data_IF_096783892946
#
_entry.id   IF_096783892946
#
_cell.length_a   1.000
_cell.length_b   1.000
_cell.length_c   1.000
_cell.angle_alpha   90.00
_cell.angle_beta   90.00
_cell.angle_gamma   90.00
#
_symmetry.space_group_name_H-M   'P 1'
#
loop_
_entity.id
_entity.type
_entity.pdbx_description
1 polymer ?
#
# COMPACT_ATOMS: atom_id res chain seq x y z
N UNK A 1 -39.20 18.88 -38.53
CA UNK A 1 -39.09 18.18 -37.41
C UNK A 1 -39.48 18.25 -36.14
N UNK A 2 -40.63 17.84 -35.95
CA UNK A 2 -41.91 18.52 -35.13
C UNK A 2 -41.30 19.08 -34.13
N UNK A 3 -41.60 19.98 -33.22
CA UNK A 3 -41.46 20.83 -31.88
C UNK A 3 -41.26 19.73 -30.88
N UNK A 4 -41.98 18.55 -30.82
CA UNK A 4 -41.86 17.90 -29.72
C UNK A 4 -40.94 16.58 -29.75
N UNK A 5 -40.54 16.45 -31.24
CA UNK A 5 -39.22 15.64 -31.17
C UNK A 5 -37.81 16.43 -30.73
N UNK A 6 -37.90 17.64 -30.98
CA UNK A 6 -36.76 18.57 -30.84
C UNK A 6 -36.49 18.72 -29.37
N UNK A 7 -37.90 18.95 -28.85
CA UNK A 7 -37.87 19.18 -27.01
C UNK A 7 -37.30 18.16 -26.22
N UNK A 8 -38.16 16.41 -26.75
CA UNK A 8 -37.48 15.11 -26.38
C UNK A 8 -36.30 14.84 -26.03
N UNK A 9 -35.39 15.55 -27.54
CA UNK A 9 -34.01 14.98 -28.02
C UNK A 9 -33.13 16.13 -26.85
N UNK A 10 -33.33 17.39 -26.72
CA UNK A 10 -32.63 18.66 -25.72
C UNK A 10 -33.13 17.58 -24.60
N UNK A 11 -34.26 17.43 -23.89
CA UNK A 11 -34.30 16.78 -22.98
C UNK A 11 -33.62 15.18 -21.96
N UNK A 12 -33.24 14.66 -23.28
CA UNK A 12 -33.10 13.30 -22.99
C UNK A 12 -30.94 13.57 -23.18
N UNK A 13 -30.71 14.50 -23.79
CA UNK A 13 -29.10 15.22 -23.96
C UNK A 13 -29.15 15.84 -22.34
N UNK A 14 -29.35 16.42 -22.03
CA UNK A 14 -29.83 17.22 -20.48
C UNK A 14 -29.85 16.09 -19.49
N UNK A 15 -30.64 15.12 -19.53
CA UNK A 15 -30.49 13.85 -18.64
C UNK A 15 -29.48 13.01 -18.63
N UNK A 16 -29.15 12.83 -19.70
CA UNK A 16 -27.33 12.11 -19.79
C UNK A 16 -26.30 12.98 -19.88
N UNK A 17 -26.30 13.78 -19.77
CA UNK A 17 -25.16 14.88 -19.15
C UNK A 17 -25.07 15.43 -17.68
N UNK A 18 -26.76 15.59 -16.77
CA UNK A 18 -26.54 15.48 -15.83
C UNK A 18 -26.07 14.00 -15.34
N UNK A 19 -26.47 13.06 -15.42
CA UNK A 19 -26.36 11.27 -15.18
C UNK A 19 -24.95 11.51 -15.07
N UNK A 20 -24.18 12.17 -15.85
CA UNK A 20 -22.14 11.82 -16.06
C UNK A 20 -22.03 12.94 -15.32
N UNK A 21 -22.21 14.17 -14.91
CA UNK A 21 -22.23 14.72 -14.07
C UNK A 21 -22.18 14.07 -12.41
N UNK A 22 -23.38 13.91 -12.33
CA UNK A 22 -24.07 12.91 -11.13
C UNK A 22 -22.38 11.99 -10.69
N UNK A 23 -22.22 11.21 -11.44
CA UNK A 23 -21.74 10.20 -11.53
C UNK A 23 -20.20 10.30 -10.99
N UNK A 24 -19.67 11.35 -11.99
CA UNK A 24 -17.78 11.49 -12.15
C UNK A 24 -17.84 13.01 -10.38
N UNK A 25 -18.97 13.38 -10.11
CA UNK A 25 -19.06 13.54 -8.90
C UNK A 25 -19.08 12.95 -7.64
N UNK A 26 -20.22 11.90 -7.82
CA UNK A 26 -20.20 11.26 -6.33
C UNK A 26 -18.24 10.40 -6.78
N UNK A 27 -18.31 9.89 -7.51
CA UNK A 27 -17.14 9.20 -7.76
C UNK A 27 -15.84 10.13 -7.14
N UNK A 28 -15.76 11.23 -7.56
CA UNK A 28 -14.80 12.09 -6.92
C UNK A 28 -15.12 12.68 -5.57
N UNK A 29 -16.17 12.54 -5.21
CA UNK A 29 -16.10 12.78 -3.88
C UNK A 29 -15.83 11.60 -3.24
N UNK A 30 -16.15 10.07 -3.56
CA UNK A 30 -15.64 9.37 -3.17
C UNK A 30 -14.33 8.80 -2.86
N UNK A 31 -13.42 9.20 -4.12
CA UNK A 31 -12.05 9.25 -3.79
C UNK A 31 -11.21 10.18 -3.08
N UNK A 32 -12.56 11.19 -2.93
CA UNK A 32 -11.31 12.06 -2.10
C UNK A 32 -11.98 11.89 -0.59
N UNK A 33 -13.08 11.20 -0.46
CA UNK A 33 -13.32 10.75 1.15
C UNK A 33 -12.52 9.57 1.30
N UNK A 34 -12.36 8.84 0.56
CA UNK A 34 -11.42 7.24 0.49
C UNK A 34 -9.76 8.07 0.41
N UNK A 35 -9.97 9.00 -0.20
CA UNK A 35 -8.32 9.46 -0.14
C UNK A 35 -8.19 10.11 0.82
N UNK A 36 -8.55 10.54 2.08
CA UNK A 36 -8.37 11.23 3.07
C UNK A 36 -8.43 10.39 4.26
N UNK A 37 -8.60 8.88 4.33
CA UNK A 37 -8.25 7.69 4.75
C UNK A 37 -6.79 7.65 5.72
N UNK A 38 -6.04 8.11 4.87
CA UNK A 38 -4.67 8.25 5.14
C UNK A 38 -3.74 9.27 5.29
N UNK A 39 -4.75 10.41 5.71
CA UNK A 39 -4.10 11.48 5.72
C UNK A 39 -4.23 11.57 7.72
N UNK A 40 -3.23 12.26 8.67
CA UNK A 40 -2.95 12.87 9.26
C UNK A 40 -4.25 13.19 10.22
N UNK A 41 -5.26 12.72 10.87
CA UNK A 41 -5.50 13.31 11.85
C UNK A 41 -4.63 14.37 12.53
N UNK A 42 -4.51 15.17 12.26
CA UNK A 42 -3.81 16.09 13.81
C UNK A 42 -4.46 16.32 14.79
N UNK A 43 -4.85 15.40 15.67
CA UNK A 43 -5.39 15.29 16.78
C UNK A 43 -4.67 16.28 17.63
N UNK A 44 -4.54 17.51 17.50
CA UNK A 44 -3.61 18.53 18.74
C UNK A 44 -4.41 18.04 19.85
N UNK A 45 -4.20 17.19 20.76
CA UNK A 45 -4.43 16.95 21.93
C UNK A 45 -3.09 18.05 22.73
N UNK A 46 -3.57 18.94 23.36
CA UNK A 46 -2.65 19.82 24.15
C UNK A 46 -2.78 19.45 25.71
N UNK A 47 -2.56 18.35 25.68
CA UNK A 47 -2.12 17.39 27.51
C UNK A 47 -0.88 16.62 27.41
N UNK A 48 0.24 17.47 28.42
CA UNK A 48 1.82 17.34 28.10
C UNK A 48 1.73 15.68 29.42
N UNK A 49 1.23 14.90 28.63
CA UNK A 49 1.17 13.60 30.10
C UNK A 49 1.60 11.88 28.49
N UNK A 50 1.23 12.18 27.76
CA UNK A 50 1.48 10.82 26.81
C UNK A 50 2.92 11.34 25.38
N UNK A 51 3.64 9.96 25.04
CA UNK A 51 4.13 10.09 23.98
C UNK A 51 3.22 10.21 22.74
N UNK A 52 3.70 10.82 21.83
CA UNK A 52 2.57 10.80 20.61
C UNK A 52 3.52 10.56 18.94
N UNK A 53 2.88 9.35 18.79
CA UNK A 53 3.07 8.81 17.23
C UNK A 53 2.32 9.32 16.31
N UNK A 54 2.62 10.04 15.33
CA UNK A 54 2.08 10.61 14.45
C UNK A 54 2.17 10.03 13.08
N UNK A 55 1.64 10.20 11.64
CA UNK A 55 2.12 9.84 10.02
C UNK A 55 1.55 10.63 9.27
N UNK A 56 2.29 10.55 8.17
CA UNK A 56 2.03 11.23 7.21
C UNK A 56 2.12 10.30 4.99
N UNK A 57 1.86 10.57 4.70
CA UNK A 57 1.94 9.57 3.86
C UNK A 57 2.06 10.73 2.26
N UNK A 58 2.53 10.28 1.57
CA UNK A 58 2.80 11.13 0.09
C UNK A 58 1.27 10.96 -0.58
N UNK A 59 1.27 11.19 -1.69
CA UNK A 59 0.24 11.00 -2.51
C UNK A 59 0.00 9.61 -3.29
N UNK A 60 -0.76 9.33 -3.41
CA UNK A 60 -1.19 8.10 -4.59
C UNK A 60 0.06 8.03 -5.81
N UNK A 61 -0.05 6.76 -6.04
CA UNK A 61 0.38 7.05 -7.32
C UNK A 61 -0.15 6.10 -8.27
N UNK A 62 -0.50 6.77 -9.58
CA UNK A 62 -0.90 6.43 -10.58
C UNK A 62 0.29 6.50 -11.71
N UNK A 63 -0.10 5.63 -12.27
CA UNK A 63 0.43 4.81 -13.74
C UNK A 63 -0.21 4.29 -15.03
N UNK A 64 -0.17 5.36 -15.87
CA UNK A 64 -0.85 5.20 -17.30
C UNK A 64 -0.07 4.80 -18.63
N UNK A 65 0.17 3.88 -18.84
CA UNK A 65 1.19 3.60 -20.13
C UNK A 65 -0.32 3.94 -21.56
N UNK A 66 0.83 4.90 -22.26
CA UNK A 66 0.12 4.78 -23.39
C UNK A 66 1.12 4.76 -24.80
N UNK A 67 0.68 5.26 -26.17
CA UNK A 67 1.44 4.96 -27.33
C UNK A 67 2.55 5.87 -27.30
N UNK A 68 2.40 6.78 -25.79
CA UNK A 68 3.93 7.47 -25.94
C UNK A 68 4.80 7.36 -25.05
N UNK A 69 4.36 5.98 -24.17
CA UNK A 69 5.55 5.74 -23.24
C UNK A 69 6.39 4.97 -23.52
N UNK A 70 5.76 4.47 -24.62
CA UNK A 70 6.95 2.93 -25.60
C UNK A 70 7.86 4.18 -26.59
N UNK A 71 8.89 3.57 -27.08
CA UNK A 71 9.78 3.87 -28.03
C UNK A 71 10.87 4.37 -27.85
N UNK A 72 12.34 4.34 -28.68
CA UNK A 72 13.74 4.53 -27.98
C UNK A 72 14.27 5.53 -27.85
N UNK A 73 13.66 7.01 -27.91
CA UNK A 73 13.46 7.82 -27.32
C UNK A 73 13.13 8.45 -26.01
N UNK A 74 12.25 7.51 -25.64
CA UNK A 74 11.33 7.53 -24.22
C UNK A 74 12.20 6.64 -22.58
N UNK A 75 11.94 6.98 -21.92
CA UNK A 75 12.59 6.74 -20.60
C UNK A 75 11.74 5.52 -19.92
N UNK A 76 11.83 5.27 -18.76
CA UNK A 76 10.92 4.34 -17.97
C UNK A 76 10.31 5.25 -16.86
N UNK A 77 8.54 4.97 -17.23
CA UNK A 77 7.68 6.08 -16.77
C UNK A 77 7.80 6.01 -15.46
N UNK A 78 8.21 6.74 -14.22
CA UNK A 78 7.80 6.49 -12.74
C UNK A 78 7.16 6.97 -11.68
N UNK A 79 6.58 7.03 -10.63
CA UNK A 79 5.82 7.59 -9.00
C UNK A 79 6.14 7.22 -8.30
N UNK A 80 6.38 8.10 -7.40
CA UNK A 80 6.90 8.51 -5.68
C UNK A 80 6.11 8.58 -4.64
N UNK A 81 5.96 8.01 -3.44
CA UNK A 81 5.15 8.14 -2.54
C UNK A 81 5.96 7.61 -1.31
N UNK A 82 5.28 8.47 -0.35
CA UNK A 82 6.10 8.27 1.13
C UNK A 82 5.20 7.86 2.19
N UNK A 83 5.80 6.98 3.13
CA UNK A 83 5.11 7.13 4.32
C UNK A 83 6.33 7.24 5.64
N UNK A 84 5.94 8.21 6.48
CA UNK A 84 6.50 8.50 7.67
C UNK A 84 6.07 8.74 9.06
N UNK A 85 6.77 7.73 9.84
CA UNK A 85 6.45 7.94 11.25
C UNK A 85 7.30 9.38 12.32
N UNK A 86 6.35 9.68 13.04
CA UNK A 86 7.45 10.66 13.76
C UNK A 86 6.87 10.47 15.44
N UNK A 87 7.43 10.07 15.90
CA UNK A 87 7.73 9.89 17.23
C UNK A 87 7.80 11.17 18.60
N UNK A 88 7.09 11.63 19.01
CA UNK A 88 7.52 12.45 20.13
C UNK A 88 7.48 12.27 21.49
N UNK A 89 8.62 12.06 22.65
CA UNK A 89 8.16 11.92 23.55
C UNK A 89 7.81 12.92 24.46
N UNK A 90 7.04 12.46 25.48
CA UNK A 90 6.22 13.43 26.53
C UNK A 90 6.83 14.26 27.28
N UNK A 91 8.56 13.96 27.42
CA UNK A 91 9.58 14.60 27.79
C UNK A 91 10.81 14.42 27.17
N UNK A 92 11.42 16.16 27.04
CA UNK A 92 12.34 16.29 26.07
C UNK A 92 13.24 15.84 26.97
N UNK A 93 13.73 14.38 28.02
CA UNK A 93 14.73 13.50 28.57
C UNK A 93 14.57 12.09 28.49
N UNK A 94 13.17 12.06 28.36
CA UNK A 94 12.49 10.82 28.19
C UNK A 94 12.82 9.90 26.94
N UNK A 95 12.89 8.87 26.91
CA UNK A 95 12.68 7.77 25.61
C UNK A 95 11.29 7.58 25.44
N UNK A 96 10.97 7.29 24.24
CA UNK A 96 9.68 7.13 23.88
C UNK A 96 9.89 5.91 22.54
N UNK A 97 9.08 4.76 22.90
CA UNK A 97 9.37 3.31 21.74
C UNK A 97 7.90 3.24 21.83
N UNK A 98 7.48 2.96 20.57
CA UNK A 98 6.09 2.76 19.78
C UNK A 98 6.37 1.88 18.68
N UNK A 99 5.52 1.25 17.91
CA UNK A 99 5.47 0.40 16.30
C UNK A 99 4.74 0.61 15.67
N UNK A 100 4.49 0.63 14.62
CA UNK A 100 4.08 1.23 13.39
C UNK A 100 4.29 0.15 12.16
N UNK A 101 3.27 0.45 11.45
CA UNK A 101 3.40 -0.60 10.27
C UNK A 101 2.99 -0.03 8.87
N UNK A 102 3.96 -0.79 7.88
CA UNK A 102 3.13 0.07 6.65
C UNK A 102 3.19 -0.74 5.72
N UNK A 103 1.85 -0.20 4.54
CA UNK A 103 1.52 -1.39 3.73
C UNK A 103 1.47 -0.18 2.20
N UNK A 104 1.73 -1.42 1.17
CA UNK A 104 1.28 -0.69 -0.36
C UNK A 104 0.47 -1.28 -0.64
N UNK A 105 -0.79 -0.90 -0.83
CA UNK A 105 -1.86 -1.52 -1.75
C UNK A 105 -1.96 -1.11 -2.91
N UNK A 106 -2.37 -2.25 -4.04
CA UNK A 106 -2.36 -1.93 -5.52
C UNK A 106 -4.07 -2.24 -5.59
N UNK A 107 -4.65 -0.99 -5.65
CA UNK A 107 -5.78 -1.09 -5.78
C UNK A 107 -6.38 -1.67 -7.61
N UNK A 108 -6.02 -1.08 -8.61
CA UNK A 108 -6.13 -1.72 -9.60
C UNK A 108 -4.33 -2.15 -9.94
N UNK A 109 -4.31 -3.23 -11.41
CA UNK A 109 -3.31 -2.95 -12.06
C UNK A 109 -3.85 -3.96 -13.04
N UNK A 110 -3.09 -3.17 -14.43
CA UNK A 110 -3.98 -4.06 -15.55
C UNK A 110 -2.32 -4.64 -16.42
N UNK A 111 -1.57 -4.15 -15.90
CA UNK A 111 -0.19 -4.41 -16.49
C UNK A 111 0.30 -6.08 -16.52
N UNK A 112 0.77 -6.52 -17.91
CA UNK A 112 1.19 -8.07 -18.01
C UNK A 112 2.52 -7.97 -18.32
N UNK A 113 2.88 -8.79 -18.35
CA UNK A 113 4.74 -9.25 -19.00
C UNK A 113 4.18 -9.06 -20.26
N UNK A 114 5.09 -8.45 -21.17
CA UNK A 114 5.18 -8.69 -22.39
C UNK A 114 6.19 -9.22 -23.53
N UNK A 115 7.46 -8.78 -22.21
CA UNK A 115 8.54 -9.50 -23.03
C UNK A 115 9.09 -11.03 -22.33
N UNK A 116 8.18 -11.24 -21.62
CA UNK A 116 8.50 -12.56 -20.41
C UNK A 116 8.55 -12.10 -19.19
N UNK A 117 8.96 -13.13 -17.99
CA UNK A 117 9.02 -12.55 -16.99
C UNK A 117 10.14 -12.43 -16.40
N UNK A 118 11.38 -12.68 -16.89
CA UNK A 118 12.54 -12.46 -16.80
C UNK A 118 12.75 -10.76 -17.09
N UNK A 119 11.96 -10.15 -17.58
CA UNK A 119 11.48 -8.72 -17.48
C UNK A 119 10.24 -7.99 -17.28
N UNK A 120 10.37 -8.20 -16.00
CA UNK A 120 8.81 -7.51 -15.69
C UNK A 120 8.61 -5.87 -15.78
N UNK A 121 7.58 -5.39 -16.31
CA UNK A 121 7.01 -4.32 -16.59
C UNK A 121 7.05 -3.68 -15.20
N UNK A 122 7.10 -3.82 -13.81
CA UNK A 122 6.85 -2.65 -13.24
C UNK A 122 7.65 -3.35 -11.57
N UNK A 123 8.63 -2.42 -11.58
CA UNK A 123 9.02 -2.17 -10.18
C UNK A 123 9.20 -1.30 -9.15
N UNK A 124 8.97 -1.94 -7.86
CA UNK A 124 8.44 -1.31 -6.99
C UNK A 124 9.96 -1.45 -6.23
N UNK A 125 10.53 -0.23 -6.31
CA UNK A 125 11.98 0.24 -4.98
C UNK A 125 11.29 0.93 -3.93
N UNK A 126 11.69 0.06 -2.79
CA UNK A 126 11.66 0.81 -1.68
C UNK A 126 12.54 0.88 -0.95
N UNK A 127 12.56 2.52 -0.58
CA UNK A 127 14.03 2.82 0.70
C UNK A 127 13.98 2.97 2.01
N UNK A 128 14.64 2.22 3.07
CA UNK A 128 13.88 2.14 4.35
C UNK A 128 14.13 3.26 4.71
N UNK A 129 13.69 3.68 6.25
CA UNK A 129 14.08 4.81 7.03
C UNK A 129 15.75 5.10 7.26
N UNK A 130 16.80 4.33 7.18
CA UNK A 130 18.35 4.30 7.29
C UNK A 130 18.81 4.90 5.68
N UNK A 131 18.01 5.00 4.55
CA UNK A 131 18.25 5.51 3.61
C UNK A 131 19.24 4.18 2.35
N UNK A 132 18.79 3.03 3.54
CA UNK A 132 18.95 1.58 2.11
C UNK A 132 18.08 1.36 1.54
N UNK A 133 18.26 0.39 0.66
CA UNK A 133 16.92 -0.55 -0.10
C UNK A 133 16.49 -1.19 0.44
N UNK A 134 15.08 -1.92 0.35
CA UNK A 134 14.47 -2.68 1.26
C UNK A 134 14.82 -3.61 0.27
N UNK A 135 15.58 -5.13 0.69
CA UNK A 135 15.81 -5.86 -0.37
C UNK A 135 14.99 -6.84 0.02
N UNK A 136 13.99 -7.31 0.88
CA UNK A 136 13.76 -8.59 1.25
C UNK A 136 11.98 -7.74 1.71
N UNK A 137 10.79 -8.56 0.75
CA UNK A 137 9.62 -8.19 1.02
C UNK A 137 8.50 -9.87 0.73
N UNK A 138 8.09 -10.18 1.96
CA UNK A 138 7.48 -11.21 1.91
C UNK A 138 5.84 -11.32 0.38
N UNK A 139 6.32 -12.40 0.04
CA UNK A 139 5.98 -12.69 -1.02
C UNK A 139 6.15 -12.12 -2.65
N UNK A 140 6.98 -11.17 -2.51
CA UNK A 140 7.74 -10.72 -3.68
C UNK A 140 9.30 -11.06 -3.67
N UNK A 141 9.24 -11.16 -5.53
CA UNK A 141 10.29 -11.26 -5.88
C UNK A 141 11.80 -10.12 -6.22
N UNK A 142 12.57 -10.15 -5.07
CA UNK A 142 13.27 -8.92 -5.44
C UNK A 142 14.55 -9.16 -7.48
N UNK A 143 14.42 -7.99 -7.69
CA UNK A 143 14.90 -8.31 -9.12
C UNK A 143 15.67 -7.09 -9.34
N UNK A 144 17.06 -6.89 -10.30
CA UNK A 144 17.51 -5.78 -10.95
C UNK A 144 17.82 -5.93 -12.28
N UNK A 145 17.30 -4.85 -13.09
CA UNK A 145 16.80 -4.64 -14.49
C UNK A 145 17.72 -3.96 -14.93
N UNK A 146 17.71 -3.77 -16.25
CA UNK A 146 18.23 -2.81 -17.01
C UNK A 146 17.21 -2.23 -18.01
N UNK A 147 17.04 -1.19 -18.08
CA UNK A 147 15.92 -0.15 -19.08
C UNK A 147 16.55 -0.43 -20.12
N UNK A 148 16.11 0.33 -21.74
CA UNK A 148 16.48 0.55 -22.91
C UNK A 148 17.65 1.56 -22.92
N UNK A 149 17.58 2.10 -21.77
CA UNK A 149 18.42 3.14 -21.66
C UNK A 149 20.00 2.71 -21.13
N UNK A 150 20.04 1.66 -20.60
CA UNK A 150 20.88 0.45 -19.62
C UNK A 150 20.79 1.06 -18.71
N UNK A 151 19.85 1.72 -18.00
CA UNK A 151 19.94 2.21 -16.13
C UNK A 151 19.59 1.29 -15.58
N UNK A 152 19.94 0.87 -14.94
CA UNK A 152 19.72 -0.22 -13.75
C UNK A 152 18.32 0.27 -12.77
N UNK A 153 17.44 -0.52 -12.58
CA UNK A 153 16.35 -0.24 -11.52
C UNK A 153 16.60 -1.38 -11.06
N UNK A 154 16.53 -1.27 -9.62
CA UNK A 154 16.40 -2.30 -8.49
C UNK A 154 14.93 -2.18 -7.93
N UNK A 155 14.52 -3.38 -7.31
CA UNK A 155 13.30 -3.38 -6.37
C UNK A 155 12.54 -4.72 -6.81
N UNK A 156 11.42 -4.75 -6.74
CA UNK A 156 10.89 -6.04 -6.33
C UNK A 156 9.71 -6.09 -7.85
N UNK A 157 9.27 -7.20 -8.32
CA UNK A 157 8.75 -7.25 -9.60
C UNK A 157 6.90 -7.45 -8.56
N UNK A 158 6.58 -6.38 -9.33
CA UNK A 158 4.87 -6.22 -9.38
C UNK A 158 4.36 -6.03 -10.45
N UNK A 159 4.45 -6.74 -11.84
CA UNK A 159 3.89 -6.45 -13.01
C UNK A 159 2.46 -6.84 -12.90
N UNK A 160 2.06 -8.20 -12.17
CA UNK A 160 0.82 -8.50 -11.82
C UNK A 160 0.40 -8.57 -10.84
N UNK A 161 0.78 -8.03 -9.64
CA UNK A 161 0.39 -8.38 -8.14
C UNK A 161 -0.75 -7.18 -8.15
N UNK A 162 -1.67 -7.47 -7.40
CA UNK A 162 -2.67 -6.76 -6.86
C UNK A 162 -2.77 -6.92 -5.58
N UNK A 163 -3.47 -6.05 -4.64
CA UNK A 163 -3.79 -5.81 -3.10
C UNK A 163 -2.80 -5.15 -2.16
N UNK A 164 -2.99 -6.04 -1.21
CA UNK A 164 -1.87 -5.69 -0.13
C UNK A 164 -0.48 -5.95 0.53
N UNK A 165 0.80 -5.05 -0.07
CA UNK A 165 1.93 -5.68 0.17
C UNK A 165 2.13 -5.02 1.79
N UNK A 166 2.56 -5.61 2.32
CA UNK A 166 3.60 -5.14 3.65
C UNK A 166 4.93 -4.94 3.59
N UNK A 167 4.79 -3.43 3.55
CA UNK A 167 6.30 -3.07 3.76
C UNK A 167 7.24 -2.78 4.68
N UNK A 168 6.47 -3.05 5.98
CA UNK A 168 6.97 -2.82 7.27
C UNK A 168 6.20 -3.59 7.68
N UNK A 169 6.49 -4.32 9.26
CA UNK A 169 5.51 -5.34 9.72
C UNK A 169 6.10 -4.90 11.65
N UNK A 170 4.86 -4.63 12.20
CA UNK A 170 5.76 -4.13 13.61
C UNK A 170 7.04 -3.13 14.09
N UNK A 171 7.13 -2.75 13.08
CA UNK A 171 8.65 -1.48 12.64
C UNK A 171 8.51 -1.10 14.53
N UNK A 172 9.42 -0.92 15.13
CA UNK A 172 9.84 -0.41 15.94
C UNK A 172 10.48 1.29 15.86
N UNK A 173 9.74 1.83 16.27
CA UNK A 173 10.68 3.30 16.62
C UNK A 173 10.87 3.87 18.25
N UNK A 174 12.07 4.46 18.02
CA UNK A 174 12.33 4.47 19.39
C UNK A 174 13.28 6.62 18.97
N UNK A 175 12.20 6.87 20.23
CA UNK A 175 12.68 8.75 20.37
C UNK A 175 13.11 9.32 21.38
N UNK A 176 14.32 9.72 21.39
CA UNK A 176 14.73 11.24 22.42
C UNK A 176 15.08 12.17 21.96
N UNK A 177 14.70 13.11 22.02
CA UNK A 177 13.25 13.70 22.55
C UNK A 177 12.20 13.37 21.00
N UNK A 178 12.57 13.28 19.86
CA UNK A 178 11.69 13.36 18.39
C UNK A 178 12.65 12.37 17.66
N UNK A 179 11.93 11.71 16.89
CA UNK A 179 11.96 10.87 15.72
C UNK A 179 11.63 10.51 14.61
N UNK A 180 11.91 10.29 13.14
CA UNK A 180 11.31 10.78 12.48
C UNK A 180 11.81 9.19 11.50
N UNK A 181 11.16 8.69 11.67
CA UNK A 181 11.83 7.52 10.16
C UNK A 181 10.50 7.13 8.82
N UNK A 182 11.05 7.58 7.72
CA UNK A 182 10.47 7.42 6.79
C UNK A 182 10.62 6.23 5.49
N UNK A 183 10.09 5.89 5.24
CA UNK A 183 9.88 4.36 4.01
C UNK A 183 9.44 5.19 2.32
N UNK A 184 10.31 5.63 1.53
CA UNK A 184 9.94 6.05 0.02
C UNK A 184 9.86 5.06 -0.90
N UNK A 185 8.44 5.12 -1.34
CA UNK A 185 8.24 3.45 -2.38
C UNK A 185 8.08 4.74 -4.15
N UNK A 186 8.91 3.62 -4.55
CA UNK A 186 9.03 4.46 -5.95
C UNK A 186 8.39 3.06 -7.05
N UNK A 187 7.45 3.40 -7.34
CA UNK A 187 6.94 2.33 -9.21
C UNK A 187 7.21 3.20 -10.12
N UNK A 188 8.21 1.99 -10.77
CA UNK A 188 8.58 2.48 -12.45
C UNK A 188 8.01 1.06 -13.10
N UNK A 189 7.73 1.54 -14.66
CA UNK A 189 7.28 1.20 -15.48
C UNK A 189 8.35 1.18 -16.23
N UNK A 190 9.23 -0.14 -16.46
CA UNK A 190 10.22 -0.48 -17.15
C UNK A 190 10.55 -0.06 -18.80
N UNK A 191 11.02 0.85 -19.24
CA UNK A 191 11.14 0.71 -20.83
C UNK A 191 12.29 -0.21 -21.66
N UNK A 192 11.93 -1.15 -22.04
CA UNK A 192 13.09 -2.65 -22.12
C UNK A 192 13.21 -1.99 -24.01
N UNK A 193 14.05 -2.71 -24.63
CA UNK A 193 14.08 -2.92 -25.85
C UNK A 193 13.41 -4.15 -26.02
N UNK A 194 12.02 -3.92 -27.37
CA UNK A 194 11.06 -4.94 -27.37
C UNK A 194 10.04 -3.92 -27.57
N UNK A 195 9.19 -5.21 -27.99
CA UNK A 195 7.39 -4.83 -28.26
C UNK A 195 6.66 -4.81 -27.02
N UNK A 196 6.47 -3.94 -26.08
CA UNK A 196 5.13 -3.46 -24.72
C UNK A 196 4.47 -3.26 -25.02
N UNK A 197 3.92 -2.86 -26.97
CA UNK A 197 2.63 -1.93 -26.96
C UNK A 197 1.49 -3.24 -26.54
N UNK A 198 1.20 -4.22 -26.07
CA UNK A 198 0.31 -5.07 -25.26
C UNK A 198 -0.51 -4.52 -23.56
N UNK A 199 0.77 -3.56 -23.03
CA UNK A 199 0.46 -2.72 -22.33
C UNK A 199 0.37 -1.57 -22.81
N UNK A 200 -0.19 -0.93 -24.08
CA UNK A 200 -0.78 0.17 -24.02
C UNK A 200 -2.37 0.44 -23.43
N UNK A 201 -2.57 1.34 -22.91
CA UNK A 201 -4.01 1.47 -22.48
C UNK A 201 -3.84 0.86 -20.69
N UNK A 202 -3.02 0.24 -20.41
CA UNK A 202 -3.03 -0.35 -19.05
C UNK A 202 -2.34 0.27 -17.81
N UNK A 203 -2.81 0.38 -16.70
CA UNK A 203 -2.62 1.77 -15.64
C UNK A 203 -2.74 0.82 -14.63
N UNK A 204 -1.92 1.38 -13.66
CA UNK A 204 -2.01 1.03 -12.16
C UNK A 204 -2.32 2.43 -11.23
N UNK A 205 -3.31 1.72 -10.29
CA UNK A 205 -3.09 2.91 -9.06
C UNK A 205 -2.77 2.27 -7.87
N UNK A 206 -1.89 2.63 -6.64
CA UNK A 206 -2.03 2.23 -5.74
C UNK A 206 -1.56 3.57 -4.97
N UNK A 207 -1.46 3.22 -3.48
CA UNK A 207 -1.47 4.11 -2.05
C UNK A 207 -0.83 3.32 -1.00
N UNK A 208 -0.15 4.13 -0.02
CA UNK A 208 0.49 3.71 1.07
C UNK A 208 -0.36 3.79 2.10
N UNK A 209 0.39 3.16 2.41
CA UNK A 209 -0.51 3.18 4.24
C UNK A 209 0.30 3.06 5.70
N UNK A 210 0.16 3.86 6.13
CA UNK A 210 1.03 3.99 7.69
C UNK A 210 -0.05 4.07 8.77
N UNK A 211 -0.19 2.66 10.27
CA UNK A 211 -0.65 2.70 10.91
C UNK A 211 0.37 2.05 12.01
N UNK A 212 -0.94 2.69 13.46
CA UNK A 212 0.12 2.16 14.75
C UNK A 212 -0.46 0.59 14.69
N UNK A 213 -1.74 0.10 14.41
CA UNK A 213 -2.44 -1.43 14.27
C UNK A 213 -2.09 -2.18 12.92
N UNK A 214 -2.11 -3.53 12.93
CA UNK A 214 -2.01 -4.36 11.73
C UNK A 214 -3.29 -4.31 10.88
N UNK A 215 -3.37 -4.64 9.56
CA UNK A 215 -4.68 -4.47 8.80
C UNK A 215 -4.77 -5.85 9.14
N UNK A 216 -6.06 -6.28 9.27
CA UNK A 216 -5.85 -7.68 9.14
C UNK A 216 -7.17 -8.10 8.39
N UNK A 217 -6.87 -8.98 7.72
CA UNK A 217 -7.51 -9.14 6.14
C UNK A 217 -8.30 -10.51 5.98
N UNK A 218 -7.51 -11.30 7.30
CA UNK A 218 -8.45 -12.81 7.25
C UNK A 218 -8.60 -12.93 8.80
N UNK A 219 -9.66 -13.92 9.29
CA UNK A 219 -9.81 -14.43 10.55
C UNK A 219 -8.52 -14.80 11.04
N UNK A 220 -7.61 -15.61 10.52
CA UNK A 220 -6.54 -15.88 11.01
C UNK A 220 -5.78 -15.06 11.27
N UNK A 221 -5.37 -13.97 10.36
CA UNK A 221 -4.64 -13.10 10.47
C UNK A 221 -5.06 -12.25 11.81
N UNK A 222 -6.46 -12.32 12.26
CA UNK A 222 -7.04 -11.38 13.49
C UNK A 222 -6.35 -12.46 14.38
N UNK A 223 -6.59 -13.31 14.48
CA UNK A 223 -6.31 -14.45 15.28
C UNK A 223 -4.87 -14.23 15.71
N UNK A 224 -4.12 -14.31 14.62
CA UNK A 224 -2.61 -14.11 14.66
C UNK A 224 -1.78 -12.84 15.79
N UNK A 225 -2.71 -11.81 15.87
CA UNK A 225 -2.30 -10.78 15.88
C UNK A 225 -3.38 -10.22 17.24
N UNK A 226 -3.87 -11.57 17.39
CA UNK A 226 -4.51 -11.12 19.41
C UNK A 226 -3.24 -11.76 20.39
N UNK A 227 -2.41 -12.23 19.72
CA UNK A 227 -1.24 -13.57 20.56
C UNK A 227 -0.29 -12.23 21.06
N UNK A 228 -0.71 -11.98 22.38
CA UNK A 228 0.83 -11.14 22.69
C UNK A 228 1.98 -11.61 23.49
N UNK A 229 2.33 -12.66 22.82
CA UNK A 229 3.44 -13.49 23.60
C UNK A 229 3.40 -14.66 25.25
N UNK A 230 2.31 -14.03 25.63
CA UNK A 230 1.51 -14.72 26.58
C UNK A 230 0.75 -15.70 26.07
N UNK A 231 0.87 -16.80 26.84
CA UNK A 231 -0.15 -18.16 26.53
C UNK A 231 -1.37 -18.12 27.28
N UNK A 232 -2.92 -17.92 26.51
CA UNK A 232 -3.72 -17.77 27.48
C UNK A 232 -4.20 -16.47 27.33
N UNK A 233 -3.27 -15.59 27.02
CA UNK A 233 -4.03 -14.13 26.82
C UNK A 233 -4.97 -14.07 25.92
N UNK A 234 -6.12 -13.45 25.61
CA UNK A 234 -7.16 -13.04 24.60
C UNK A 234 -7.71 -14.18 24.60
N UNK A 235 -7.27 -15.25 25.09
CA UNK A 235 -7.42 -16.64 24.45
C UNK A 235 -7.02 -17.32 23.71
N UNK A 236 -5.71 -16.62 22.87
CA UNK A 236 -4.90 -17.25 22.17
C UNK A 236 -3.53 -17.90 22.61
N UNK A 237 -3.59 -18.70 21.76
CA UNK A 237 -2.71 -20.21 22.18
C UNK A 237 -1.58 -20.16 21.10
N UNK A 238 0.04 -20.08 21.07
CA UNK A 238 0.80 -20.66 20.49
C UNK A 238 1.30 -22.10 20.20
N UNK A 239 1.29 -22.63 19.49
CA UNK A 239 2.06 -24.26 19.53
C UNK A 239 3.29 -23.74 18.64
N UNK A 240 4.17 -24.19 19.06
CA UNK A 240 5.50 -24.60 18.42
C UNK A 240 5.93 -25.99 18.56
N UNK A 241 6.93 -26.77 17.81
CA UNK A 241 7.61 -27.88 17.89
C UNK A 241 7.58 -28.65 18.99
N UNK A 242 7.89 -27.93 19.98
CA UNK A 242 8.13 -28.76 21.53
C UNK A 242 6.14 -28.95 21.98
N UNK A 243 5.49 -29.13 21.48
CA UNK A 243 3.88 -29.71 22.34
C UNK A 243 3.95 -30.53 21.06
N UNK A 244 3.67 -31.94 21.81
CA UNK A 244 3.67 -33.10 21.52
C UNK A 244 2.09 -33.73 21.06
N UNK A 245 1.35 -33.11 21.22
CA UNK A 245 -0.30 -33.01 20.67
C UNK A 245 -0.63 -32.81 19.56
N UNK A 246 -0.07 -32.74 18.63
CA UNK A 246 -0.39 -33.18 17.18
C UNK A 246 -0.89 -31.28 16.70
N UNK A 247 -0.78 -30.46 16.96
CA UNK A 247 -1.32 -29.46 16.17
C UNK A 247 -0.53 -28.84 15.39
N UNK A 248 0.59 -29.24 14.58
CA UNK A 248 1.49 -28.54 13.44
C UNK A 248 2.21 -27.83 14.29
N UNK A 249 3.27 -27.48 14.02
CA UNK A 249 4.50 -26.55 14.12
C UNK A 249 3.63 -25.01 13.87
N UNK A 250 4.62 -23.79 14.49
CA UNK A 250 4.02 -22.56 14.33
C UNK A 250 2.16 -21.97 13.90
N UNK A 251 1.62 -23.29 15.05
CA UNK A 251 0.06 -22.68 14.38
C UNK A 251 -0.33 -22.12 16.29
N UNK A 252 -1.61 -21.16 15.58
CA UNK A 252 -2.21 -20.39 16.60
C UNK A 252 -3.58 -20.52 16.58
N UNK A 253 -3.74 -20.87 18.26
CA UNK A 253 -5.00 -21.59 18.35
C UNK A 253 -6.19 -20.56 19.86
N UNK A 254 -7.92 -20.32 19.19
CA UNK A 254 -8.09 -19.77 19.54
C UNK A 254 -9.20 -20.41 20.45
N UNK A 255 -9.18 -20.06 21.62
CA UNK A 255 -9.91 -21.16 22.63
C UNK A 255 -10.54 -20.35 23.52
N UNK A 256 -12.05 -20.32 22.62
CA UNK A 256 -13.11 -19.49 23.15
C UNK A 256 -13.86 -20.04 24.35
N UNK A 257 -14.24 -19.42 24.95
CA UNK A 257 -14.95 -19.78 26.49
C UNK A 257 -15.72 -21.21 25.70
N UNK A 258 -16.04 -22.34 26.41
CA UNK A 258 -16.39 -23.46 25.98
C UNK A 258 -17.90 -23.46 27.14
N UNK A 259 -18.50 -22.41 27.04
CA UNK A 259 -19.76 -22.35 27.70
C UNK A 259 -20.81 -23.13 26.52
N UNK A 260 -20.30 -23.84 25.52
CA UNK A 260 -21.72 -24.77 24.07
C UNK A 260 -20.94 -26.19 25.02
N UNK A 261 -21.84 -26.54 26.03
CA UNK A 261 -22.54 -27.84 26.33
C UNK A 261 -23.97 -27.56 26.41
#
# INVERSE_FOLDING_TARGET
MNSNKKQALILSIVAVVTLIALVVGATYAYFKAQGGTGSSTEVKVTTYTTDMLTFTTGNAISLYADQSSFGSDKGSLSGETFAKATLVANNKTNEATDNYYVYFNIENNTFKYTLGEDKPELILTVTGPDGSEVTEISGLTHKVVQDRENKSISGFDVTTTNGLITIANKKTITATPSKEEQYTLKLTFVNYEGDQTANATSSLSAKVMIQKEPIVTTLASYIINLYTGTQGANNIYYHDASLTNGAGDNSYRYAGASDAV
#
